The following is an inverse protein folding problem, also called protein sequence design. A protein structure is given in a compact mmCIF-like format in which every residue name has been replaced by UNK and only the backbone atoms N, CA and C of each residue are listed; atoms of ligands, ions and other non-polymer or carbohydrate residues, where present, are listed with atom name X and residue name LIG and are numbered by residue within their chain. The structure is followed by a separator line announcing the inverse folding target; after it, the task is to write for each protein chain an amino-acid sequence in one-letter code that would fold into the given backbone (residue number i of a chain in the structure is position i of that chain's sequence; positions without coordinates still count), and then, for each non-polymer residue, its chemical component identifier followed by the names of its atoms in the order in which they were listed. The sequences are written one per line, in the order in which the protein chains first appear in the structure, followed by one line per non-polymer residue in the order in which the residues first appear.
data_IF_861488173576
#
_entry.id   IF_861488173576
#
_cell.length_a   1.000
_cell.length_b   1.000
_cell.length_c   1.000
_cell.angle_alpha   90.00
_cell.angle_beta   90.00
_cell.angle_gamma   90.00
#
_symmetry.space_group_name_H-M   'P 1'
#
loop_
_entity.id
_entity.type
_entity.pdbx_description
1 polymer ?
#
# COMPACT_ATOMS: atom_id res chain seq x y z
N UNK A 1 -26.37 -0.82 3.76
CA UNK A 1 -24.57 -1.25 4.22
C UNK A 1 -24.82 0.58 5.01
N UNK A 2 -23.95 0.29 6.52
CA UNK A 2 -24.17 1.22 7.38
C UNK A 2 -22.42 1.53 7.01
N UNK A 3 -22.24 2.93 6.61
CA UNK A 3 -20.74 3.38 6.26
C UNK A 3 -20.42 3.82 7.62
N UNK A 4 -19.42 3.87 7.88
CA UNK A 4 -18.36 4.36 8.93
C UNK A 4 -18.70 6.04 9.01
N UNK A 5 -19.12 6.27 10.27
CA UNK A 5 -19.90 7.78 10.29
C UNK A 5 -17.71 8.06 10.78
N UNK A 6 -17.04 7.82 10.20
CA UNK A 6 -15.57 8.54 9.79
C UNK A 6 -16.44 9.82 9.93
N UNK A 7 -16.11 10.52 11.37
CA UNK A 7 -16.87 11.94 10.95
C UNK A 7 -16.02 12.78 9.97
N UNK A 8 -17.52 13.30 9.13
CA UNK A 8 -16.47 13.87 7.91
C UNK A 8 -16.25 15.23 8.00
N UNK A 9 -15.36 15.15 9.18
CA UNK A 9 -14.66 16.65 9.08
C UNK A 9 -13.40 16.52 10.41
N UNK A 10 -13.03 15.56 9.88
CA UNK A 10 -11.43 14.69 10.21
C UNK A 10 -11.26 16.28 9.32
N UNK A 11 -10.36 17.27 9.90
CA UNK A 11 -9.66 18.21 9.05
C UNK A 11 -7.96 17.97 8.73
N UNK A 12 -7.51 16.42 9.67
CA UNK A 12 -6.71 16.14 9.43
C UNK A 12 -6.39 15.11 8.35
N UNK A 13 -7.64 14.22 7.88
CA UNK A 13 -8.02 13.37 6.72
C UNK A 13 -8.34 13.99 5.28
N UNK A 14 -9.14 15.28 5.54
CA UNK A 14 -9.04 15.95 4.72
C UNK A 14 -8.04 16.96 4.11
N UNK A 15 -6.93 16.95 4.77
CA UNK A 15 -5.57 17.55 4.44
C UNK A 15 -4.74 16.69 3.83
N UNK A 16 -4.71 15.04 4.67
CA UNK A 16 -4.26 14.25 3.68
C UNK A 16 -4.12 13.69 2.43
N UNK A 17 -6.24 13.72 2.08
CA UNK A 17 -6.41 13.71 0.70
C UNK A 17 -6.21 14.91 -0.20
N UNK A 18 -6.25 15.88 0.44
CA UNK A 18 -5.96 17.43 -0.50
C UNK A 18 -3.78 16.80 -0.70
N UNK A 19 -3.26 16.53 0.09
CA UNK A 19 -1.97 16.25 -0.29
C UNK A 19 -1.38 15.32 -1.27
N UNK A 20 -2.21 13.85 -0.80
CA UNK A 20 -2.21 12.81 -1.30
C UNK A 20 -2.74 12.14 -2.49
N UNK A 21 -3.66 12.54 -2.99
CA UNK A 21 -5.07 12.18 -4.06
C UNK A 21 -4.65 13.21 -5.35
N UNK A 22 -4.85 12.64 -6.70
CA UNK A 22 -4.66 13.59 -8.04
C UNK A 22 -5.75 14.66 -8.22
N UNK A 23 -6.54 14.00 -7.56
CA UNK A 23 -8.14 15.07 -7.74
C UNK A 23 -9.44 14.90 -6.56
N UNK A 24 -8.87 15.92 -5.53
CA UNK A 24 -9.02 15.72 -3.89
C UNK A 24 -10.36 15.97 -4.15
N UNK A 25 -11.34 16.96 -4.66
CA UNK A 25 -12.33 17.38 -4.84
C UNK A 25 -13.61 16.12 -5.11
N UNK A 26 -13.08 15.48 -6.00
CA UNK A 26 -13.58 14.07 -6.32
C UNK A 26 -13.48 12.66 -5.65
N UNK A 27 -12.53 12.74 -4.84
CA UNK A 27 -11.96 11.85 -4.11
C UNK A 27 -13.01 10.84 -2.86
N UNK A 28 -13.20 9.87 -3.33
CA UNK A 28 -14.68 9.66 -2.92
C UNK A 28 -13.82 8.62 -1.33
N UNK A 29 -13.62 9.18 -0.26
CA UNK A 29 -13.84 9.38 0.97
C UNK A 29 -14.48 7.97 1.69
N UNK A 30 -15.28 7.89 1.03
CA UNK A 30 -16.07 7.00 1.92
C UNK A 30 -15.81 5.60 2.59
N UNK A 31 -15.97 4.94 3.48
CA UNK A 31 -14.77 3.73 4.17
C UNK A 31 -16.66 2.80 4.53
N UNK A 32 -16.54 1.88 4.39
CA UNK A 32 -17.40 0.77 4.17
C UNK A 32 -17.23 0.18 5.96
N UNK A 33 -18.59 0.38 6.93
CA UNK A 33 -18.09 -0.28 8.28
C UNK A 33 -17.70 -1.35 8.51
N UNK A 34 -17.97 -2.21 7.32
CA UNK A 34 -17.04 -3.76 7.49
C UNK A 34 -15.71 -3.85 6.58
N UNK A 35 -15.07 -3.05 6.50
CA UNK A 35 -13.49 -2.62 5.84
C UNK A 35 -12.95 -3.08 6.53
N UNK A 36 -12.70 -4.90 6.26
CA UNK A 36 -11.31 -5.32 7.25
C UNK A 36 -10.14 -4.83 7.23
N UNK A 37 -10.03 -4.24 6.54
CA UNK A 37 -8.43 -3.52 6.45
C UNK A 37 -8.64 -2.04 6.83
N UNK A 38 -9.72 -1.63 6.78
CA UNK A 38 -9.67 -0.23 8.00
C UNK A 38 -10.09 -0.24 9.56
N UNK A 39 -10.53 -1.42 9.97
CA UNK A 39 -11.25 -2.04 10.89
C UNK A 39 -9.35 -3.03 11.50
N UNK A 40 -8.80 -3.27 10.79
CA UNK A 40 -7.56 -4.08 10.87
C UNK A 40 -6.69 -2.28 11.24
N UNK A 41 -6.59 -1.18 10.38
CA UNK A 41 -6.15 0.07 10.98
C UNK A 41 -6.64 0.58 12.02
N UNK A 42 -7.61 0.98 12.70
CA UNK A 42 -8.23 1.30 13.39
C UNK A 42 -7.75 0.68 15.15
N UNK A 43 -7.82 -1.24 14.72
CA UNK A 43 -7.12 -1.58 16.17
C UNK A 43 -5.83 -1.12 16.38
N UNK A 44 -4.86 -1.21 15.23
CA UNK A 44 -3.39 -0.57 15.49
C UNK A 44 -2.87 0.83 16.00
N UNK A 45 -4.28 1.48 15.50
CA UNK A 45 -3.71 3.15 15.52
C UNK A 45 -4.69 3.96 16.35
N UNK A 46 -5.22 3.27 17.17
CA UNK A 46 -5.93 4.18 18.31
C UNK A 46 -7.10 5.21 17.90
N UNK A 47 -6.93 5.77 17.55
CA UNK A 47 -7.91 6.53 16.80
C UNK A 47 -8.46 6.77 15.49
N UNK A 48 -9.37 6.81 14.97
CA UNK A 48 -10.22 6.89 13.75
C UNK A 48 -9.55 7.85 12.50
N UNK A 49 -9.59 8.92 12.84
CA UNK A 49 -8.39 9.83 11.97
C UNK A 49 -6.72 9.36 12.09
N UNK A 50 -6.07 8.96 12.80
CA UNK A 50 -4.95 8.07 12.26
C UNK A 50 -5.10 7.00 11.41
N UNK A 51 -5.93 5.97 11.82
CA UNK A 51 -6.36 4.91 11.28
C UNK A 51 -6.76 4.86 9.71
N UNK A 52 -7.91 6.25 9.57
CA UNK A 52 -8.46 6.52 8.24
C UNK A 52 -7.12 7.10 6.91
N UNK A 53 -6.39 7.86 8.06
CA UNK A 53 -4.94 8.33 7.18
C UNK A 53 -4.34 6.91 6.96
N UNK A 54 -4.08 5.92 7.53
CA UNK A 54 -3.25 4.58 7.60
C UNK A 54 -3.67 4.31 6.34
N UNK A 55 -5.09 3.80 6.09
CA UNK A 55 -5.72 3.31 5.20
C UNK A 55 -5.02 4.04 4.41
N UNK A 56 -6.10 4.93 3.95
CA UNK A 56 -5.29 5.48 2.86
C UNK A 56 -4.25 5.99 2.27
N UNK A 57 -3.09 5.89 3.30
CA UNK A 57 -1.95 6.38 2.50
C UNK A 57 -1.08 4.39 2.42
N UNK A 58 -1.75 3.23 2.72
CA UNK A 58 -1.22 2.16 2.26
C UNK A 58 -2.08 2.06 1.09
N UNK A 59 -2.97 2.47 0.43
CA UNK A 59 -3.63 2.51 -0.56
C UNK A 59 -3.24 3.20 -1.86
N UNK A 60 -2.65 4.23 -1.28
CA UNK A 60 -1.74 5.30 -1.91
C UNK A 60 -0.62 4.68 -2.57
N UNK A 61 0.27 3.79 -1.31
CA UNK A 61 1.20 3.45 -1.89
C UNK A 61 1.52 2.34 -2.72
N UNK A 62 0.14 1.35 -2.69
CA UNK A 62 -0.12 0.41 -3.44
C UNK A 62 -0.04 0.64 -5.16
N UNK A 63 -0.76 2.05 -5.22
CA UNK A 63 -1.10 2.74 -6.50
C UNK A 63 0.00 3.16 -6.57
N UNK A 64 0.95 3.64 -5.99
CA UNK A 64 2.32 3.93 -6.69
C UNK A 64 3.20 2.80 -7.21
N UNK A 65 3.14 2.07 -6.25
CA UNK A 65 4.21 0.76 -6.74
C UNK A 65 3.38 0.26 -8.26
N UNK A 66 2.05 0.28 -8.46
CA UNK A 66 1.41 -0.58 -9.92
C UNK A 66 1.60 0.65 -10.82
N UNK A 67 1.25 1.65 -10.81
CA UNK A 67 1.87 3.00 -11.03
C UNK A 67 2.61 2.90 -12.20
N UNK A 68 4.01 2.67 -11.30
CA UNK A 68 5.04 2.78 -12.21
C UNK A 68 5.27 1.27 -13.09
N UNK A 69 4.52 0.15 -12.74
CA UNK A 69 4.53 -0.84 -13.66
C UNK A 69 3.28 -0.57 -14.97
N UNK A 70 2.23 0.35 -14.24
CA UNK A 70 1.68 0.37 -15.45
C UNK A 70 1.87 1.44 -16.42
N UNK A 71 2.77 2.64 -16.04
CA UNK A 71 3.45 3.86 -17.22
C UNK A 71 4.21 2.70 -17.88
N UNK A 72 5.34 1.54 -17.16
CA UNK A 72 6.13 1.53 -18.09
C UNK A 72 5.76 0.69 -19.11
N UNK A 73 4.35 -0.13 -19.04
CA UNK A 73 4.32 -0.89 -19.99
C UNK A 73 3.22 -0.69 -20.72
N UNK A 74 1.99 0.26 -20.19
CA UNK A 74 1.04 0.98 -21.49
C UNK A 74 1.44 2.61 -21.77
N UNK A 75 2.13 3.24 -20.71
CA UNK A 75 3.27 4.35 -21.07
C UNK A 75 1.93 5.56 -20.01
N UNK A 76 0.62 5.64 -19.97
CA UNK A 76 -0.43 6.30 -19.53
C UNK A 76 -1.54 4.87 -18.91
N UNK A 77 -2.19 5.55 -18.09
CA UNK A 77 -2.90 4.46 -17.19
C UNK A 77 -3.88 4.69 -17.82
N UNK A 78 -4.72 6.07 -18.23
CA UNK A 78 -6.22 6.02 -19.06
C UNK A 78 -6.19 5.25 -20.65
N UNK A 79 -4.96 4.77 -20.96
CA UNK A 79 -4.87 3.69 -22.02
C UNK A 79 -5.68 2.14 -21.71
N UNK A 80 -5.41 1.79 -20.49
CA UNK A 80 -5.75 0.37 -20.40
C UNK A 80 -7.11 0.34 -20.11
N UNK A 81 -7.47 -0.39 -21.16
CA UNK A 81 -8.87 -1.06 -21.66
C UNK A 81 -9.93 -2.09 -20.57
N UNK A 82 -8.88 -2.58 -19.83
CA UNK A 82 -9.65 -3.68 -19.04
C UNK A 82 -8.15 -3.69 -18.36
N UNK A 83 -8.95 -3.22 -16.67
CA UNK A 83 -7.85 -3.65 -15.82
C UNK A 83 -8.82 -4.30 -14.40
N UNK A 84 -8.31 -5.41 -13.75
CA UNK A 84 -9.24 -6.51 -12.66
C UNK A 84 -8.03 -6.05 -11.33
N UNK A 85 -8.89 -5.65 -10.50
CA UNK A 85 -8.21 -5.59 -9.13
C UNK A 85 -9.04 -7.19 -8.00
N UNK A 86 -7.90 -8.03 -8.45
CA UNK A 86 -8.32 -9.20 -8.39
C UNK A 86 -8.28 -9.42 -6.26
N UNK A 87 -9.33 -9.88 -5.72
CA UNK A 87 -9.35 -9.79 -4.09
C UNK A 87 -9.30 -8.50 -3.73
N UNK A 88 -10.06 -7.70 -3.95
CA UNK A 88 -10.22 -6.33 -4.08
C UNK A 88 -10.16 -5.67 -2.61
N UNK A 89 -10.93 -6.21 -1.57
CA UNK A 89 -11.65 -6.02 -0.48
C UNK A 89 -12.47 -5.35 -0.64
N UNK A 90 -12.60 -4.08 -0.20
CA UNK A 90 -13.42 -2.91 -0.19
C UNK A 90 -12.72 -1.69 -0.51
N UNK A 91 -12.13 -1.70 -1.68
CA UNK A 91 -11.59 -0.90 -2.29
C UNK A 91 -10.60 0.18 -1.94
N UNK A 92 -10.05 -0.33 -0.87
CA UNK A 92 -8.48 0.82 -0.66
C UNK A 92 -7.81 1.55 -1.67
N UNK A 93 -7.26 0.10 -2.35
CA UNK A 93 -6.30 0.93 -3.72
C UNK A 93 -7.65 1.31 -4.82
N UNK A 94 -8.12 0.72 -5.19
CA UNK A 94 -9.15 1.06 -6.10
C UNK A 94 -10.18 2.50 -6.11
N UNK A 95 -10.27 3.10 -4.90
CA UNK A 95 -10.97 4.51 -5.02
C UNK A 95 -9.13 5.33 -5.02
N UNK A 96 -8.31 5.21 -5.36
CA UNK A 96 -7.12 6.08 -5.69
C UNK A 96 -7.06 5.59 -7.47
N UNK A 97 -6.90 4.51 -7.84
CA UNK A 97 -6.91 3.64 -9.28
C UNK A 97 -8.44 4.37 -9.97
N UNK A 98 -9.31 4.61 -9.99
CA UNK A 98 -10.73 5.56 -10.53
C UNK A 98 -10.29 6.94 -10.51
N UNK A 99 -9.24 7.43 -10.31
CA UNK A 99 -8.87 8.73 -10.87
C UNK A 99 -7.49 8.86 -11.62
N UNK A 100 -7.16 7.65 -11.89
CA UNK A 100 -6.10 7.22 -12.85
C UNK A 100 -6.93 6.66 -14.31
N UNK A 101 -7.35 5.59 -14.21
CA UNK A 101 -8.26 5.18 -14.66
C UNK A 101 -10.10 4.90 -15.11
N UNK A 102 -10.33 5.17 -15.89
CA UNK A 102 -11.81 5.39 -16.28
C UNK A 102 -12.71 4.54 -15.62
N UNK A 103 -13.73 4.37 -14.77
CA UNK A 103 -14.02 3.32 -14.25
C UNK A 103 -14.91 2.29 -15.15
N UNK A 104 -15.44 2.60 -15.84
CA UNK A 104 -15.80 1.58 -17.20
C UNK A 104 -14.85 0.62 -17.83
N UNK A 105 -13.37 1.12 -17.58
CA UNK A 105 -12.52 0.21 -17.76
C UNK A 105 -12.02 -0.80 -16.51
N UNK A 106 -12.15 -0.92 -15.49
CA UNK A 106 -12.34 -1.26 -14.53
C UNK A 106 -13.11 -2.09 -13.73
N UNK A 107 -12.57 -3.56 -13.30
CA UNK A 107 -13.52 -4.22 -12.85
C UNK A 107 -12.92 -4.85 -11.53
N UNK A 108 -13.61 -5.05 -10.70
CA UNK A 108 -13.06 -5.27 -9.17
C UNK A 108 -13.17 -6.84 -9.03
N UNK A 109 -12.81 -7.36 -8.12
CA UNK A 109 -13.61 -8.76 -7.39
C UNK A 109 -13.18 -9.51 -5.98
N UNK A 110 -14.10 -9.47 -5.40
CA UNK A 110 -13.82 -10.18 -4.35
C UNK A 110 -14.91 -11.51 -3.29
N UNK A 111 -14.68 -12.24 -3.04
CA UNK A 111 -15.50 -13.13 -2.63
C UNK A 111 -16.32 -12.37 -1.51
N UNK A 112 -15.83 -11.43 -0.71
CA UNK A 112 -17.32 -10.73 0.04
C UNK A 112 -18.34 -10.29 -0.99
N UNK A 113 -19.47 -10.43 -1.28
CA UNK A 113 -20.22 -9.81 -2.69
C UNK A 113 -20.70 -8.41 -1.93
N UNK A 114 -20.73 -7.99 -0.58
CA UNK A 114 -21.02 -7.01 -0.04
C UNK A 114 -20.16 -5.56 -0.16
N UNK A 115 -18.47 -6.11 -0.28
CA UNK A 115 -17.59 -5.16 -0.91
C UNK A 115 -17.52 -5.10 -2.11
N UNK A 116 -18.07 -6.09 -3.30
CA UNK A 116 -18.47 -5.55 -4.48
C UNK A 116 -19.53 -4.53 -4.77
N UNK A 117 -20.80 -5.06 -4.20
CA UNK A 117 -21.60 -4.21 -4.12
C UNK A 117 -21.32 -2.41 -3.33
N UNK A 118 -20.63 -2.72 -2.64
CA UNK A 118 -19.65 -0.99 -2.46
C UNK A 118 -19.04 -0.40 -2.92
N UNK A 119 -18.23 -1.32 -3.44
CA UNK A 119 -17.33 -0.26 -4.98
C UNK A 119 -18.09 -0.05 -6.05
N UNK A 120 -19.09 -1.10 -6.69
CA UNK A 120 -19.69 -0.50 -7.87
C UNK A 120 -20.84 0.66 -7.51
N UNK A 121 -20.87 0.75 -6.39
CA UNK A 121 -21.94 1.98 -5.54
C UNK A 121 -21.21 3.13 -5.93
N UNK A 122 -19.96 2.97 -5.02
CA UNK A 122 -18.99 4.10 -4.50
C UNK A 122 -18.14 4.68 -5.55
N UNK A 123 -17.76 3.94 -6.84
CA UNK A 123 -16.72 3.70 -7.80
C UNK A 123 -17.48 4.25 -9.18
N UNK A 124 -18.17 3.36 -9.40
CA UNK A 124 -18.87 3.56 -10.90
C UNK A 124 -17.97 2.49 -11.33
N UNK A 125 -17.34 1.41 -10.83
CA UNK A 125 -16.57 0.16 -11.56
C UNK A 125 -17.89 -0.87 -11.72
N UNK A 126 -16.64 -2.04 -12.64
CA UNK A 126 -17.68 -3.16 -12.87
C UNK A 126 -17.15 -4.55 -11.33
N UNK A 127 -18.73 -4.89 -11.19
CA UNK A 127 -18.17 -5.82 -10.13
C UNK A 127 -18.43 -7.30 -10.15
N UNK A 128 -17.48 -8.11 -9.82
CA UNK A 128 -17.17 -9.85 -10.14
C UNK A 128 -17.24 -10.10 -8.69
N UNK A 129 -18.54 -10.95 -8.50
CA UNK A 129 -18.32 -11.43 -7.18
C UNK A 129 -17.30 -12.66 -6.84
N UNK A 130 -16.83 -13.00 -6.63
CA UNK A 130 -15.68 -14.15 -6.79
C UNK A 130 -16.45 -15.22 -6.22
N UNK A 131 -15.27 -16.69 -6.02
CA UNK A 131 -15.98 -18.09 -5.51
C UNK A 131 -14.75 -18.71 -4.75
N UNK A 132 -14.96 -19.60 -3.84
CA UNK A 132 -13.46 -19.77 -3.13
C UNK A 132 -13.12 -20.89 -4.42
N UNK A 133 -13.46 -21.07 -5.67
CA UNK A 133 -12.84 -22.15 -6.17
C UNK A 133 -12.74 -21.68 -7.67
N UNK A 134 -11.05 -21.84 -7.91
CA UNK A 134 -11.25 -21.13 -9.87
C UNK A 134 -11.63 -21.48 -10.83
N UNK A 135 -12.15 -22.75 -10.63
CA UNK A 135 -13.31 -23.35 -12.10
C UNK A 135 -14.76 -22.34 -11.91
N UNK A 136 -15.13 -22.62 -10.59
CA UNK A 136 -16.50 -21.80 -10.61
C UNK A 136 -16.76 -20.40 -10.88
N UNK A 137 -15.24 -19.48 -11.04
CA UNK A 137 -15.12 -17.90 -11.34
C UNK A 137 -15.61 -17.24 -12.38
N UNK A 138 -16.60 -16.82 -12.70
CA UNK A 138 -17.61 -16.45 -13.45
C UNK A 138 -17.40 -15.42 -14.45
N UNK A 139 -16.30 -15.23 -15.10
CA UNK A 139 -15.78 -14.85 -15.81
C UNK A 139 -15.33 -15.10 -17.46
N UNK A 140 -15.40 -14.70 -18.49
CA UNK A 140 -14.88 -14.82 -20.21
C UNK A 140 -14.56 -14.00 -20.66
N UNK A 141 -13.93 -13.13 -20.07
CA UNK A 141 -12.91 -11.84 -20.05
C UNK A 141 -12.18 -12.07 -19.93
N UNK A 142 -10.84 -11.25 -21.06
CA UNK A 142 -9.48 -10.98 -20.91
C UNK A 142 -9.17 -9.76 -20.21
N UNK A 143 -8.45 -9.35 -19.79
CA UNK A 143 -7.53 -8.18 -19.13
C UNK A 143 -6.68 -7.60 -19.61
N UNK A 144 -6.29 -6.79 -19.65
CA UNK A 144 -4.65 -6.02 -19.73
C UNK A 144 -3.90 -6.16 -18.76
N UNK A 145 -4.31 -5.74 -17.50
CA UNK A 145 -3.85 -5.79 -16.29
C UNK A 145 -4.91 -6.36 -15.80
N UNK A 146 -3.66 -6.92 -14.61
CA UNK A 146 -4.74 -7.84 -13.66
C UNK A 146 -3.59 -7.91 -11.96
N UNK A 147 -4.20 -7.23 -11.11
CA UNK A 147 -3.49 -7.09 -9.69
C UNK A 147 -4.40 -7.84 -8.62
N UNK A 148 -3.55 -8.67 -8.22
CA UNK A 148 -3.96 -9.75 -6.99
C UNK A 148 -3.29 -9.15 -5.66
N UNK A 149 -3.32 -7.99 -4.84
CA UNK A 149 -2.50 -7.82 -3.69
C UNK A 149 -3.15 -8.33 -2.55
N UNK A 150 -1.95 -8.66 -2.08
CA UNK A 150 -2.31 -9.67 -0.74
C UNK A 150 -3.31 -10.65 -0.57
N UNK A 151 -3.32 -11.03 -1.98
CA UNK A 151 -4.05 -12.49 -1.83
C UNK A 151 -3.52 -14.02 -2.11
N UNK A 152 -2.22 -13.97 -2.36
CA UNK A 152 -1.19 -14.95 -2.70
C UNK A 152 -0.19 -15.42 -1.28
N UNK A 153 -0.80 -14.00 -0.45
CA UNK A 153 0.22 -14.34 0.40
C UNK A 153 -0.59 -14.64 1.88
N UNK A 154 -2.17 -15.28 1.51
CA UNK A 154 -2.60 -16.09 1.70
C UNK A 154 -3.59 -17.26 1.77
N UNK A 155 -2.90 -17.74 0.64
CA UNK A 155 -3.51 -18.83 -0.22
C UNK A 155 -2.71 -20.17 0.34
N UNK A 156 -3.29 -21.11 1.01
CA UNK A 156 -2.20 -22.47 0.46
C UNK A 156 -2.15 -23.22 -0.20
N UNK A 157 -0.69 -24.02 -0.53
CA UNK A 157 -0.19 -24.65 -1.94
C UNK A 157 -1.62 -25.41 -2.96
N UNK A 158 -2.00 -25.86 -2.47
CA UNK A 158 -3.34 -26.95 -3.02
C UNK A 158 -4.44 -25.47 -3.62
N UNK A 159 -4.19 -23.98 -3.38
CA UNK A 159 -5.43 -23.32 -4.23
C UNK A 159 -4.50 -22.50 -5.47
N UNK A 160 -3.36 -22.08 -4.55
CA UNK A 160 -2.68 -21.20 -4.97
C UNK A 160 -2.07 -21.39 -6.53
N UNK A 161 -2.01 -22.77 -6.99
CA UNK A 161 -1.31 -22.70 -8.19
C UNK A 161 -2.53 -22.73 -9.28
N UNK A 162 -3.87 -23.06 -9.06
CA UNK A 162 -4.89 -23.11 -9.67
C UNK A 162 -6.03 -21.68 -9.84
N UNK A 163 -5.31 -20.85 -8.80
CA UNK A 163 -6.00 -19.52 -9.04
C UNK A 163 -4.84 -18.94 -9.69
N UNK A 164 -3.43 -19.01 -9.71
CA UNK A 164 -2.54 -18.85 -10.50
C UNK A 164 -3.02 -18.68 -11.79
N UNK A 165 -2.87 -20.23 -12.53
CA UNK A 165 -3.71 -20.56 -13.69
C UNK A 165 -4.87 -20.06 -13.63
N UNK A 166 -6.10 -19.61 -13.14
CA UNK A 166 -7.49 -18.92 -13.44
C UNK A 166 -6.46 -17.21 -13.86
N UNK A 167 -6.12 -16.89 -12.83
CA UNK A 167 -5.59 -15.46 -13.31
C UNK A 167 -4.72 -15.47 -14.53
N UNK A 168 -3.81 -16.02 -14.65
CA UNK A 168 -3.00 -16.36 -15.86
C UNK A 168 -3.68 -16.10 -17.23
N UNK A 169 -4.93 -17.09 -17.21
CA UNK A 169 -5.69 -17.41 -18.36
C UNK A 169 -6.62 -16.27 -18.68
N UNK A 170 -6.84 -15.61 -17.74
CA UNK A 170 -7.25 -13.93 -18.15
C UNK A 170 -6.75 -13.17 -18.95
N UNK A 171 -5.63 -12.97 -18.84
CA UNK A 171 -4.53 -12.09 -19.50
C UNK A 171 -5.23 -12.08 -20.71
N UNK A 172 -4.87 -10.77 -21.37
CA UNK A 172 -5.33 -10.72 -23.06
C UNK A 172 -3.49 -10.79 -23.12
N UNK A 173 -3.49 -11.02 -24.73
CA UNK A 173 -2.42 -11.37 -25.23
C UNK A 173 -0.93 -10.41 -24.66
N UNK A 174 -1.09 -8.90 -24.79
CA UNK A 174 0.22 -8.72 -24.26
C UNK A 174 -0.33 -8.05 -22.45
N UNK A 175 -1.03 -8.63 -21.85
CA UNK A 175 -1.79 -8.26 -20.53
C UNK A 175 -0.37 -9.07 -19.18
N UNK A 176 -0.57 -7.98 -18.76
CA UNK A 176 0.30 -8.34 -17.12
C UNK A 176 -0.26 -9.08 -15.71
N UNK A 177 0.13 -9.89 -15.45
CA UNK A 177 -0.18 -10.22 -13.94
C UNK A 177 0.47 -9.31 -13.24
N UNK A 178 -0.20 -8.92 -11.94
CA UNK A 178 0.57 -8.37 -10.96
C UNK A 178 -0.08 -9.36 -9.64
N UNK A 179 1.00 -9.86 -8.98
CA UNK A 179 0.59 -10.50 -7.39
C UNK A 179 1.95 -10.43 -6.87
N UNK A 180 1.23 -10.37 -5.41
CA UNK A 180 2.47 -10.17 -4.12
C UNK A 180 2.13 -11.09 -3.17
N UNK A 181 3.38 -11.70 -2.81
CA UNK A 181 3.27 -12.59 -1.74
C UNK A 181 4.06 -12.53 -0.75
N UNK A 182 4.08 -12.55 0.80
CA UNK A 182 5.09 -12.90 1.84
C UNK A 182 6.53 -13.83 1.31
N UNK A 183 7.01 -13.47 1.11
CA UNK A 183 8.77 -14.07 1.11
C UNK A 183 8.87 -14.95 2.07
N UNK A 184 9.93 -15.16 1.76
CA UNK A 184 10.46 -16.35 3.17
C UNK A 184 11.23 -15.56 4.26
N UNK A 185 11.61 -14.37 3.75
CA UNK A 185 12.69 -13.45 4.27
C UNK A 185 11.83 -13.26 5.37
N UNK A 186 10.18 -12.82 5.38
CA UNK A 186 9.49 -12.72 5.95
C UNK A 186 8.96 -13.87 7.30
N UNK A 187 9.46 -15.10 7.17
CA UNK A 187 9.51 -15.95 8.43
C UNK A 187 9.55 -15.79 9.87
N UNK A 188 8.58 -16.18 10.37
CA UNK A 188 9.08 -15.58 11.97
C UNK A 188 10.70 -16.86 11.97
N UNK A 189 11.36 -16.28 12.90
CA UNK A 189 12.72 -17.44 13.15
C UNK A 189 12.55 -19.18 13.68
N UNK A 190 11.41 -18.96 14.33
CA UNK A 190 10.95 -20.15 15.12
C UNK A 190 10.28 -21.46 14.11
N UNK A 191 10.22 -20.74 12.66
CA UNK A 191 9.28 -21.67 11.55
C UNK A 191 10.57 -21.58 10.58
N UNK A 192 10.32 -22.84 9.99
CA UNK A 192 11.00 -23.39 8.81
C UNK A 192 10.55 -23.49 7.63
N UNK A 193 10.37 -22.71 6.07
CA UNK A 193 10.01 -23.19 5.11
C UNK A 193 10.41 -24.46 4.51
N UNK A 194 9.45 -25.43 3.95
CA UNK A 194 9.83 -27.14 3.54
C UNK A 194 10.36 -27.16 2.18
N UNK A 195 11.10 -28.21 1.82
CA UNK A 195 11.47 -28.19 -0.02
C UNK A 195 10.51 -27.85 -0.94
N UNK A 196 9.33 -27.82 -0.53
CA UNK A 196 8.31 -27.81 -1.63
C UNK A 196 8.77 -25.92 -1.55
N UNK A 197 9.19 -25.26 -0.92
CA UNK A 197 9.28 -23.79 -0.97
C UNK A 197 7.84 -22.52 -0.68
N UNK A 198 6.77 -23.18 -0.23
CA UNK A 198 6.00 -22.52 0.44
C UNK A 198 5.70 -22.64 1.62
N UNK A 199 5.34 -22.35 2.91
CA UNK A 199 4.63 -22.61 4.09
C UNK A 199 3.22 -21.83 4.42
N UNK A 200 2.44 -22.75 4.83
CA UNK A 200 0.77 -22.35 5.12
C UNK A 200 0.49 -22.42 6.61
N UNK A 201 0.08 -21.37 6.89
CA UNK A 201 -0.35 -21.32 8.76
C UNK A 201 -1.43 -20.89 8.59
N UNK A 202 -2.66 -21.77 9.09
CA UNK A 202 -4.41 -21.05 9.12
C UNK A 202 -4.33 -20.32 10.81
N UNK A 203 -3.22 -19.23 10.23
CA UNK A 203 -3.87 -17.73 10.71
C UNK A 203 -3.86 -17.00 9.82
N UNK A 204 -4.84 -16.06 9.78
CA UNK A 204 -5.65 -14.94 9.28
C UNK A 204 -5.96 -13.57 9.67
N UNK A 205 -5.72 -12.06 9.34
CA UNK A 205 -6.21 -11.30 9.44
C UNK A 205 -7.51 -10.95 8.97
N UNK A 206 -8.16 -11.69 8.40
CA UNK A 206 -9.95 -12.19 7.81
C UNK A 206 -10.12 -12.59 9.66
N UNK A 207 -11.54 -12.21 9.89
CA UNK A 207 -12.60 -12.67 10.53
C UNK A 207 -13.48 -13.49 10.47
N UNK A 208 -13.50 -13.73 9.08
CA UNK A 208 -15.02 -14.12 8.50
C UNK A 208 -14.24 -14.81 7.26
N UNK A 209 -13.53 -15.16 6.90
CA UNK A 209 -12.76 -16.84 5.90
C UNK A 209 -12.89 -17.65 6.63
N UNK A 210 -12.61 -18.92 6.23
CA UNK A 210 -11.78 -20.04 6.86
C UNK A 210 -10.41 -20.08 7.15
N UNK A 211 -10.13 -20.45 8.02
CA UNK A 211 -8.32 -20.00 7.72
C UNK A 211 -7.99 -20.86 7.25
N UNK A 212 -8.25 -22.48 6.85
CA UNK A 212 -8.16 -23.30 6.40
C UNK A 212 -8.28 -23.19 4.48
N UNK A 213 -8.51 -22.04 4.57
CA UNK A 213 -8.59 -21.83 2.72
C UNK A 213 -7.98 -20.27 2.54
N UNK A 214 -8.07 -19.44 3.82
CA UNK A 214 -6.87 -17.92 3.60
C UNK A 214 -6.53 -18.15 5.11
N UNK A 215 -5.41 -18.40 5.16
CA UNK A 215 -4.12 -18.32 6.39
C UNK A 215 -3.20 -17.20 6.29
N UNK A 216 -1.88 -17.61 6.35
CA UNK A 216 -1.03 -16.64 6.21
C UNK A 216 -0.08 -17.63 5.20
N UNK A 217 0.74 -17.51 4.60
CA UNK A 217 1.31 -18.61 3.54
C UNK A 217 3.17 -17.18 3.44
N UNK A 218 3.84 -17.95 3.65
CA UNK A 218 5.78 -17.65 3.08
C UNK A 218 5.79 -18.58 2.15
N UNK A 219 6.19 -18.08 0.67
CA UNK A 219 5.94 -18.22 -0.11
C UNK A 219 7.89 -17.91 -1.45
N UNK A 220 8.70 -19.13 -1.45
CA UNK A 220 9.57 -18.55 -2.23
C UNK A 220 9.84 -18.54 -3.72
N UNK A 221 10.38 -17.98 -3.92
CA UNK A 221 10.25 -17.80 -5.94
C UNK A 221 10.91 -19.10 -6.28
N UNK A 222 11.39 -20.12 -5.89
CA UNK A 222 11.73 -21.40 -6.44
C UNK A 222 9.97 -21.80 -6.68
N UNK A 223 9.08 -21.70 -5.48
CA UNK A 223 7.86 -21.91 -5.65
C UNK A 223 7.23 -21.36 -6.79
N UNK A 224 7.82 -20.15 -6.78
CA UNK A 224 7.04 -19.26 -7.75
C UNK A 224 6.99 -19.66 -9.25
N UNK A 225 8.68 -19.73 -9.53
CA UNK A 225 9.11 -20.36 -10.88
C UNK A 225 7.95 -21.39 -11.31
N UNK A 226 8.56 -22.38 -10.68
CA UNK A 226 7.90 -23.72 -10.68
C UNK A 226 6.43 -24.10 -10.47
N UNK A 227 5.66 -23.00 -10.23
CA UNK A 227 3.88 -22.77 -10.34
C UNK A 227 3.87 -22.33 -12.08
N UNK A 228 4.32 -21.56 -11.94
CA UNK A 228 4.70 -20.35 -13.51
C UNK A 228 4.63 -21.31 -14.79
N UNK A 229 6.14 -22.30 -14.65
CA UNK A 229 6.72 -23.08 -15.95
C UNK A 229 5.25 -23.93 -15.82
N UNK A 230 4.65 -24.48 -14.94
CA UNK A 230 3.65 -25.58 -14.46
C UNK A 230 2.04 -24.91 -15.45
N UNK A 231 1.80 -23.89 -15.54
CA UNK A 231 0.36 -23.53 -15.55
C UNK A 231 0.50 -22.56 -17.05
N UNK A 232 1.69 -22.52 -17.45
CA UNK A 232 1.94 -22.01 -18.60
C UNK A 232 2.62 -22.62 -20.05
N UNK A 233 3.05 -24.06 -19.13
CA UNK A 233 4.25 -24.80 -20.11
C UNK A 233 5.28 -24.27 -20.86
N UNK A 234 5.84 -23.22 -19.33
CA UNK A 234 6.76 -22.78 -19.58
C UNK A 234 7.03 -21.77 -20.80
N UNK A 235 5.81 -21.39 -21.18
CA UNK A 235 5.73 -20.03 -21.86
C UNK A 235 5.69 -18.41 -20.85
N UNK A 236 5.26 -18.58 -19.59
CA UNK A 236 5.06 -17.08 -18.66
C UNK A 236 6.22 -16.94 -18.76
N UNK A 237 6.90 -15.37 -19.10
CA UNK A 237 7.79 -14.67 -17.89
C UNK A 237 7.43 -13.81 -16.97
N UNK A 238 8.80 -13.89 -16.19
CA UNK A 238 8.09 -13.12 -14.62
C UNK A 238 9.18 -12.51 -14.46
N UNK A 239 9.45 -11.61 -13.24
CA UNK A 239 10.73 -10.38 -13.12
C UNK A 239 9.36 -10.71 -11.28
N UNK A 240 10.54 -10.61 -10.62
CA UNK A 240 10.11 -10.10 -9.02
C UNK A 240 10.76 -8.67 -8.34
N UNK A 241 10.01 -8.41 -7.85
CA UNK A 241 10.67 -6.93 -6.93
C UNK A 241 10.21 -7.42 -5.71
N UNK A 242 11.60 -7.33 -5.02
CA UNK A 242 11.02 -7.76 -3.38
C UNK A 242 10.75 -6.40 -3.40
N UNK A 243 10.18 -6.44 -1.93
CA UNK A 243 9.05 -5.51 -1.21
C UNK A 243 8.22 -4.71 -2.21
N UNK A 244 8.00 -4.94 -3.14
CA UNK A 244 7.56 -3.87 -4.45
C UNK A 244 6.03 -3.60 -3.73
N UNK A 245 5.35 -4.20 -2.78
CA UNK A 245 3.89 -3.66 -2.23
C UNK A 245 3.93 -2.86 -1.20
N UNK A 246 4.04 -2.00 -0.37
CA UNK A 246 4.22 -1.05 0.31
C UNK A 246 5.26 -1.61 1.20
N UNK A 247 6.20 -1.90 0.77
CA UNK A 247 7.96 -2.52 1.30
C UNK A 247 7.75 -3.69 2.41
N UNK A 248 7.15 -4.51 1.83
CA UNK A 248 6.38 -5.67 2.58
C UNK A 248 6.81 -6.93 1.99
N UNK A 249 5.54 -6.77 1.24
CA UNK A 249 5.24 -7.62 0.10
C UNK A 249 6.54 -8.24 -1.41
N UNK A 250 6.53 -8.91 -1.47
CA UNK A 250 7.23 -9.27 -2.89
C UNK A 250 6.31 -9.00 -4.08
N UNK A 251 6.56 -8.12 -5.19
CA UNK A 251 5.52 -7.88 -6.23
C UNK A 251 6.00 -8.86 -7.59
N UNK A 252 5.48 -9.40 -8.30
CA UNK A 252 5.58 -10.62 -9.20
C UNK A 252 4.99 -9.88 -10.06
N UNK A 253 5.62 -9.79 -11.17
CA UNK A 253 5.43 -9.17 -12.86
C UNK A 253 5.33 -10.35 -13.79
N UNK A 254 4.02 -10.91 -14.35
CA UNK A 254 4.15 -11.85 -14.81
C UNK A 254 3.35 -11.74 -16.19
N UNK A 255 4.12 -11.91 -17.36
CA UNK A 255 3.41 -11.37 -18.59
C UNK A 255 3.39 -13.21 -19.61
N UNK A 256 3.21 -13.17 -20.90
CA UNK A 256 3.23 -14.10 -22.05
C UNK A 256 3.92 -13.82 -22.93
N UNK A 257 3.73 -12.71 -23.31
CA UNK A 257 4.47 -12.05 -24.19
C UNK A 257 5.07 -10.79 -23.84
N UNK A 258 6.58 -10.69 -23.37
CA UNK A 258 7.04 -9.48 -23.10
C UNK A 258 7.34 -8.39 -24.29
N UNK A 259 6.68 -7.28 -24.01
CA UNK A 259 6.81 -6.10 -25.34
C UNK A 259 7.86 -5.49 -24.82
N UNK A 260 8.24 -5.34 -24.03
CA UNK A 260 9.80 -4.73 -23.77
C UNK A 260 10.42 -5.66 -22.56
N UNK A 261 12.08 -6.38 -22.09
CA UNK A 261 12.32 -7.06 -21.64
C UNK A 261 12.00 -6.58 -19.65
N UNK A 262 11.64 -7.37 -19.01
CA UNK A 262 10.99 -7.12 -17.39
C UNK A 262 12.07 -6.23 -17.26
N UNK A 263 13.25 -6.86 -17.05
CA UNK A 263 14.45 -6.37 -16.41
C UNK A 263 14.90 -4.73 -16.94
N UNK A 264 13.90 -4.30 -17.80
CA UNK A 264 13.91 -2.60 -18.44
C UNK A 264 13.13 -1.57 -17.33
N UNK A 265 12.34 -2.37 -16.30
CA UNK A 265 11.54 -1.76 -15.62
C UNK A 265 12.27 -1.06 -14.47
N UNK A 266 12.44 0.25 -14.20
CA UNK A 266 13.10 1.08 -13.14
C UNK A 266 11.99 1.19 -12.55
N UNK A 267 12.14 0.65 -11.15
CA UNK A 267 11.29 0.29 -10.19
C UNK A 267 12.16 1.07 -8.60
N UNK A 268 11.12 1.51 -8.31
CA UNK A 268 11.63 3.01 -6.66
C UNK A 268 10.67 2.16 -5.90
N UNK A 269 11.07 2.28 -4.76
CA UNK A 269 10.16 2.06 -3.53
C UNK A 269 10.42 3.55 -3.00
N UNK A 270 9.03 4.16 -2.29
CA UNK A 270 8.97 5.26 -1.12
C UNK A 270 10.02 5.00 -0.34
N UNK A 271 10.67 6.03 0.26
CA UNK A 271 11.70 6.43 1.10
C UNK A 271 10.58 5.80 2.37
N UNK A 272 11.43 5.53 4.19
CA UNK A 272 10.91 4.71 4.74
C UNK A 272 10.92 5.10 6.30
N UNK A 273 10.79 5.98 7.36
CA UNK A 273 11.07 6.96 8.36
C UNK A 273 9.47 6.71 9.26
N UNK A 274 10.29 7.55 10.31
CA UNK A 274 9.63 8.02 11.71
C UNK A 274 9.89 9.48 11.77
N UNK A 275 8.81 9.60 13.17
CA UNK A 275 8.81 10.47 13.84
C UNK A 275 9.43 9.93 15.06
N UNK A 276 10.46 10.53 15.79
CA UNK A 276 10.93 9.69 17.11
C UNK A 276 10.69 10.57 18.14
N UNK A 277 10.57 11.89 18.00
CA UNK A 277 10.40 13.25 19.14
C UNK A 277 9.87 14.08 18.61
N UNK A 278 9.19 14.87 19.88
CA UNK A 278 8.45 15.93 19.70
C UNK A 278 8.75 16.91 20.93
N UNK A 279 9.39 17.58 21.35
CA UNK A 279 9.91 18.61 22.48
C UNK A 279 9.64 19.85 22.08
N UNK A 280 8.74 20.68 23.47
CA UNK A 280 9.01 22.31 23.19
C UNK A 280 11.08 22.75 23.62
N UNK A 281 11.25 23.90 23.00
CA UNK A 281 12.68 23.84 22.59
C UNK A 281 12.49 25.56 24.25
N UNK A 282 13.54 26.01 24.45
CA UNK A 282 13.09 27.12 25.52
C UNK A 282 12.90 28.47 24.63
N UNK A 283 12.80 28.27 23.96
CA UNK A 283 12.29 29.95 22.80
C UNK A 283 10.85 29.71 22.37
N UNK A 284 10.12 28.59 22.80
CA UNK A 284 9.03 28.30 22.80
C UNK A 284 8.48 27.73 21.18
N UNK A 285 9.50 27.16 20.61
CA UNK A 285 9.65 26.40 19.28
C UNK A 285 8.89 24.95 19.81
N UNK A 286 8.74 24.20 18.35
CA UNK A 286 8.54 23.03 18.44
C UNK A 286 9.49 21.90 17.84
N UNK A 287 10.60 21.47 18.55
CA UNK A 287 11.24 20.29 17.88
C UNK A 287 11.15 19.34 17.51
N UNK A 288 11.01 18.96 16.48
CA UNK A 288 10.74 18.17 15.87
C UNK A 288 12.17 16.63 15.44
N UNK A 289 12.33 15.92 15.87
CA UNK A 289 13.46 14.75 15.12
C UNK A 289 12.76 13.43 14.65
N UNK A 290 13.53 12.87 13.86
CA UNK A 290 13.26 11.61 13.56
C UNK A 290 14.44 10.84 12.44
N UNK A 291 13.74 9.72 12.25
CA UNK A 291 15.04 8.38 11.16
C UNK A 291 14.20 8.78 9.73
N UNK A 292 15.06 8.45 8.81
CA UNK A 292 14.52 8.59 7.50
C UNK A 292 15.73 7.60 6.78
N UNK A 293 15.02 6.66 5.90
CA UNK A 293 15.81 5.82 4.65
C UNK A 293 15.48 5.40 3.37
N UNK A 294 16.41 5.77 2.75
CA UNK A 294 16.36 5.63 1.06
C UNK A 294 16.90 4.56 0.86
N UNK A 295 15.40 3.62 0.18
CA UNK A 295 16.18 2.06 0.39
C UNK A 295 16.48 1.56 -1.19
N UNK A 296 16.18 2.54 -2.16
CA UNK A 296 16.58 2.82 -3.39
C UNK A 296 18.89 2.52 -3.52
N UNK A 297 18.71 1.98 -4.68
CA UNK A 297 19.98 2.00 -5.07
C UNK A 297 20.42 3.07 -5.60
N UNK A 298 21.57 3.53 -5.12
CA UNK A 298 21.95 5.02 -5.19
C UNK A 298 20.63 6.13 -5.23
N UNK A 299 19.73 5.80 -4.73
CA UNK A 299 18.64 6.30 -4.56
C UNK A 299 18.94 7.83 -3.11
N UNK A 300 18.60 8.65 -3.57
CA UNK A 300 18.49 10.58 -2.90
C UNK A 300 17.43 10.74 -2.36
N UNK A 301 17.38 11.07 -0.76
CA UNK A 301 16.42 12.25 -0.58
C UNK A 301 16.24 13.54 -1.06
N UNK A 302 15.06 14.28 -1.68
CA UNK A 302 14.87 15.61 -2.14
C UNK A 302 15.10 16.02 -1.21
N UNK A 303 13.64 15.85 -0.32
CA UNK A 303 13.11 16.64 0.75
C UNK A 303 12.21 16.32 1.22
N UNK A 304 12.29 17.02 3.36
CA UNK A 304 11.40 16.96 3.89
C UNK A 304 10.48 18.28 4.22
N UNK A 305 9.14 18.09 4.02
CA UNK A 305 8.61 18.88 3.76
C UNK A 305 7.28 19.20 5.48
N UNK A 306 7.23 20.40 5.75
CA UNK A 306 6.41 20.67 6.58
C UNK A 306 5.36 21.54 6.11
N UNK A 307 4.27 21.55 6.23
CA UNK A 307 3.15 22.05 5.88
C UNK A 307 2.20 22.33 7.31
N UNK A 308 1.40 23.74 7.35
CA UNK A 308 0.19 23.66 8.67
C UNK A 308 -0.85 24.24 7.56
N UNK A 309 -1.75 23.85 7.57
CA UNK A 309 -3.24 23.82 7.33
C UNK A 309 -2.77 24.28 5.70
N UNK A 310 -2.05 23.17 4.89
CA UNK A 310 -1.92 22.72 3.49
C UNK A 310 -0.72 24.20 3.60
N UNK A 311 -0.43 25.04 3.94
CA UNK A 311 0.81 25.81 3.33
C UNK A 311 1.81 25.22 3.95
N UNK A 312 2.92 25.08 2.69
CA UNK A 312 4.04 24.66 3.61
C UNK A 312 5.46 26.10 3.64
N UNK A 313 5.30 26.11 4.97
CA UNK A 313 6.61 26.83 6.11
C UNK A 313 7.99 26.59 5.24
N UNK A 314 8.30 25.35 5.07
CA UNK A 314 9.92 25.05 4.84
C UNK A 314 10.32 24.00 4.18
N UNK A 315 11.15 24.03 3.56
CA UNK A 315 12.08 22.38 3.41
C UNK A 315 12.97 22.93 4.05
N UNK A 316 13.08 21.28 5.10
CA UNK A 316 13.64 21.25 6.60
C UNK A 316 15.24 21.52 5.55
N UNK A 317 16.43 21.73 6.21
CA UNK A 317 17.57 21.65 6.12
C UNK A 317 18.00 20.71 7.17
N UNK A 318 18.91 19.90 6.67
CA UNK A 318 19.16 18.77 7.66
C UNK A 318 20.36 18.92 8.11
N UNK A 319 20.59 18.30 9.25
CA UNK A 319 22.42 17.89 9.78
C UNK A 319 22.30 16.58 10.09
N UNK A 320 22.84 16.30 8.73
CA UNK A 320 23.30 14.72 8.06
C UNK A 320 24.63 14.26 9.42
N UNK A 321 23.70 13.07 9.64
CA UNK A 321 24.60 12.24 10.13
C UNK A 321 24.39 11.11 9.44
N UNK A 322 25.05 10.31 8.92
CA UNK A 322 24.96 8.75 8.54
C UNK A 322 24.87 7.98 10.30
N UNK A 323 23.93 7.24 9.86
CA UNK A 323 23.96 6.13 10.93
C UNK A 323 24.90 5.45 10.56
N UNK A 324 25.65 4.08 10.99
CA UNK A 324 26.72 3.38 10.21
C UNK A 324 26.05 2.52 9.34
N UNK A 325 25.25 2.75 8.61
CA UNK A 325 24.53 2.42 6.79
C UNK A 325 24.59 4.18 6.07
N UNK A 326 24.81 3.81 5.11
CA UNK A 326 24.74 4.76 3.71
C UNK A 326 23.29 5.05 3.58
N UNK A 327 22.60 4.20 4.22
CA UNK A 327 20.85 4.73 3.90
C UNK A 327 20.14 4.94 4.78
N UNK A 328 20.45 5.28 6.09
CA UNK A 328 19.27 5.99 6.63
C UNK A 328 20.10 7.47 7.41
N UNK A 329 19.41 8.23 7.41
CA UNK A 329 19.62 9.61 7.94
C UNK A 329 19.13 9.74 9.20
N UNK A 330 19.03 10.87 9.79
CA UNK A 330 18.80 11.52 11.26
C UNK A 330 18.25 12.92 10.70
N UNK A 331 17.27 13.37 11.11
CA UNK A 331 16.41 14.31 10.40
C UNK A 331 16.10 15.20 11.88
N UNK A 332 15.99 17.03 11.92
CA UNK A 332 15.09 17.80 12.95
C UNK A 332 14.86 18.72 12.31
N UNK A 333 13.72 18.98 13.00
CA UNK A 333 12.88 20.64 12.09
C UNK A 333 12.39 21.66 13.76
N UNK A 334 12.64 22.42 13.78
CA UNK A 334 11.92 23.62 14.25
C UNK A 334 10.80 24.23 13.97
N UNK A 335 9.81 23.95 14.59
CA UNK A 335 8.59 24.58 14.14
C UNK A 335 7.99 25.72 14.88
N UNK A 336 8.31 26.85 14.54
CA UNK A 336 7.88 28.15 15.24
C UNK A 336 6.33 27.91 16.03
N UNK A 337 6.07 28.80 16.94
CA UNK A 337 4.60 28.15 17.31
C UNK A 337 4.05 29.46 17.40
N UNK A 338 5.45 30.69 17.13
CA UNK A 338 4.32 32.09 17.45
C UNK A 338 2.82 32.59 16.58
N UNK A 339 2.59 31.59 15.84
CA UNK A 339 1.24 32.08 14.84
C UNK A 339 1.01 30.98 14.53
N UNK A 340 1.04 29.58 15.03
CA UNK A 340 0.70 28.34 14.98
C UNK A 340 -0.37 27.96 16.25
N UNK A 341 -1.39 27.52 16.43
CA UNK A 341 -2.56 27.01 16.67
C UNK A 341 -2.58 25.78 17.22
N UNK A 342 -2.50 25.07 18.83
CA UNK A 342 -2.65 24.01 18.84
C UNK A 342 -3.56 23.30 17.91
N UNK A 343 -4.30 23.66 17.30
CA UNK A 343 -5.76 23.03 16.52
C UNK A 343 -5.23 22.85 15.06
N UNK A 344 -4.80 23.46 14.45
CA UNK A 344 -3.98 23.80 13.54
C UNK A 344 -3.42 22.09 12.80
N UNK A 345 -3.34 21.71 11.48
CA UNK A 345 -3.27 20.38 11.01
C UNK A 345 -1.80 20.80 10.36
N UNK A 346 -0.87 19.94 10.91
CA UNK A 346 0.48 20.06 10.10
C UNK A 346 0.40 18.45 9.56
N UNK A 347 1.22 18.53 8.36
CA UNK A 347 1.30 17.34 7.39
C UNK A 347 2.91 17.12 7.42
N UNK A 348 3.37 16.34 8.07
CA UNK A 348 4.97 15.80 7.32
C UNK A 348 5.31 14.80 6.60
N UNK A 349 6.58 15.17 5.49
CA UNK A 349 6.26 13.67 4.08
C UNK A 349 7.80 14.19 4.11
N UNK A 350 8.72 12.73 3.77
CA UNK A 350 9.72 13.14 2.76
C UNK A 350 9.59 12.54 1.43
N UNK A 351 10.20 13.08 0.49
CA UNK A 351 10.44 13.05 -1.01
C UNK A 351 11.33 12.56 -1.09
N UNK A 352 11.29 11.84 -2.39
CA UNK A 352 12.66 11.13 -3.18
C UNK A 352 13.02 11.88 -4.66
N UNK A 353 14.07 11.54 -4.90
CA UNK A 353 14.17 12.20 -6.20
C UNK A 353 13.42 11.30 -7.19
N UNK A 354 12.60 10.35 -7.06
CA UNK A 354 11.46 9.86 -7.80
C UNK A 354 10.25 10.01 -7.68
N UNK A 355 10.04 11.10 -6.81
CA UNK A 355 9.13 11.66 -6.70
C UNK A 355 7.99 10.39 -5.32
N UNK A 356 8.68 10.19 -5.50
CA UNK A 356 7.90 8.71 -4.03
C UNK A 356 7.51 9.39 -2.98
N UNK A 357 6.59 9.48 -2.44
CA UNK A 357 6.00 10.45 -0.42
C UNK A 357 6.21 9.52 0.16
N UNK A 358 6.65 9.54 1.09
CA UNK A 358 6.54 8.63 2.65
C UNK A 358 6.08 10.29 3.57
N UNK A 359 4.50 10.00 4.14
CA UNK A 359 3.97 10.58 5.10
C UNK A 359 4.13 10.38 6.43
N UNK A 360 4.56 11.27 7.19
CA UNK A 360 5.28 10.51 8.41
C UNK A 360 4.27 11.25 9.28
N UNK A 361 3.57 11.73 9.16
CA UNK A 361 1.89 12.20 10.35
C UNK A 361 1.24 13.29 9.31
N UNK A 362 0.18 13.29 9.59
CA UNK A 362 -0.66 14.13 9.54
C UNK A 362 -1.90 14.20 10.51
N UNK A 363 -1.97 15.84 11.61
CA UNK A 363 -2.80 15.97 13.15
C UNK A 363 -2.19 16.97 13.16
N UNK A 364 -3.33 17.47 14.24
CA UNK A 364 -3.03 18.42 14.97
C UNK A 364 -1.74 18.86 15.97
N UNK A 365 -1.36 19.61 15.59
CA UNK A 365 -0.13 20.38 16.69
C UNK A 365 -0.30 19.62 18.34
N UNK A 366 -1.13 19.73 18.40
CA UNK A 366 -1.83 19.13 19.70
C UNK A 366 -1.35 17.59 19.67
N UNK A 367 -2.10 17.00 18.83
CA UNK A 367 -1.88 15.47 19.08
C UNK A 367 -0.46 14.91 18.90
N UNK A 368 0.48 16.04 18.26
CA UNK A 368 1.60 15.81 17.41
C UNK A 368 2.59 15.48 18.33
N UNK A 369 2.30 16.72 19.52
CA UNK A 369 3.01 16.84 20.83
C UNK A 369 2.78 15.53 21.82
N UNK A 370 1.34 15.03 22.00
CA UNK A 370 1.12 14.16 22.51
C UNK A 370 1.59 12.91 21.96
N UNK A 371 1.75 12.53 20.86
CA UNK A 371 2.17 11.62 20.27
C UNK A 371 3.67 11.42 20.55
N UNK A 372 4.25 12.15 20.79
CA UNK A 372 6.04 12.06 20.48
C UNK A 372 6.78 12.90 21.48
N UNK A 373 5.87 13.20 22.40
CA UNK A 373 6.86 13.95 23.29
C UNK A 373 7.22 12.60 24.39
N UNK A 374 8.33 12.43 24.71
CA UNK A 374 8.76 11.38 25.41
C UNK A 374 8.02 11.48 26.91
N UNK A 375 7.18 9.97 27.11
CA UNK A 375 6.77 9.76 28.75
C UNK A 375 7.88 10.14 29.41
N UNK A 376 7.75 10.80 30.65
CA UNK A 376 8.67 11.28 31.74
C UNK A 376 8.14 10.06 32.47
N UNK A 377 9.36 9.14 32.56
CA UNK A 377 9.04 7.70 33.47
C UNK A 377 8.88 8.41 34.66
N UNK A 378 7.98 7.68 35.15
CA UNK A 378 7.60 7.92 36.83
C UNK A 378 8.03 7.11 37.34
N UNK A 379 9.59 7.14 37.25
CA UNK A 379 10.68 6.96 38.95
C UNK A 379 11.39 5.46 38.56
N UNK A 380 12.23 5.54 38.38
CA UNK A 380 13.53 4.85 39.30
C UNK A 380 13.99 5.66 40.30
N UNK A 381 13.54 5.80 41.83
CA UNK A 381 14.19 6.19 42.81
C UNK A 381 14.03 4.44 43.52
#
# INVERSE_FOLDING_TARGET
MQFVNLAPHSLACQRFIQDQTLFPDTFNSTICDQDEMYLFALANHGTPDRACIRYYFNGRRILDSVRQVLKWQFGQLDRISSFLDFASGYGRFTRFLVQEIPPQNLWISDIYAQAVQFQTEQFGVQGIVSTTYPQDYPIQQSFDSILACSFFSHLPEATFLTWLQKLYSLLSPEGILMFSVHDRDLLPAHLAISTSDILFIPNSESRSLDMNEYGTSYVGESFVAQSLKTISQGEAVYSRIPKGICGYQDLYLVTRTPQKPLSSLQFSHHPQGKIERCSLTPEGNLLLTGTISEINPNGQLDSILVSINGQFIENGLFAFKPTDSDTQWSWSYQLPLAEISPQDIILIKAINRQGLEWVFETTTVEKLTQFYTPNLDPGHG
#
